data_IF_128736013041
#
_entry.id   IF_128736013041
#
_cell.length_a   1.000
_cell.length_b   1.000
_cell.length_c   1.000
_cell.angle_alpha   90.00
_cell.angle_beta   90.00
_cell.angle_gamma   90.00
#
_symmetry.space_group_name_H-M   'P 1'
#
loop_
_entity.id
_entity.type
_entity.pdbx_description
1 polymer ?
#
# COMPACT_ATOMS: atom_id res chain seq x y z
N UNK A 1 -9.79 2.28 -7.10
CA UNK A 1 -9.11 2.62 -5.97
C UNK A 1 -9.95 2.43 -4.41
N UNK A 2 -11.59 2.12 -4.90
CA UNK A 2 -12.67 2.15 -3.73
C UNK A 2 -13.05 0.59 -3.20
N UNK A 3 -12.43 -0.45 -3.61
CA UNK A 3 -13.03 -1.34 -3.28
C UNK A 3 -12.03 -2.33 -1.74
N UNK A 4 -10.76 -1.82 -2.00
CA UNK A 4 -9.86 -2.65 -1.22
C UNK A 4 -9.96 -1.95 0.50
N UNK A 5 -10.42 -0.88 0.77
CA UNK A 5 -10.87 -0.03 2.24
C UNK A 5 -11.83 -0.83 2.77
N UNK A 6 -12.92 -1.53 2.21
CA UNK A 6 -14.03 -2.51 2.79
C UNK A 6 -13.40 -3.90 3.60
N UNK A 7 -11.90 -4.27 2.69
CA UNK A 7 -11.55 -5.56 3.45
C UNK A 7 -11.24 -5.16 5.00
N UNK A 8 -10.55 -4.59 5.48
CA UNK A 8 -9.93 -3.83 6.99
C UNK A 8 -10.96 -3.33 7.85
N UNK A 9 -12.08 -2.71 7.40
CA UNK A 9 -13.22 -2.18 8.08
C UNK A 9 -13.76 -3.35 9.03
N UNK A 10 -14.01 -4.69 8.34
CA UNK A 10 -14.80 -5.55 8.98
C UNK A 10 -13.72 -6.42 10.15
N UNK A 11 -12.64 -6.15 10.03
CA UNK A 11 -11.93 -6.84 11.02
C UNK A 11 -12.29 -6.37 12.51
N UNK A 12 -12.82 -5.24 12.68
CA UNK A 12 -13.19 -4.13 14.09
C UNK A 12 -14.07 -4.58 14.28
N UNK A 13 -15.84 -4.20 13.59
CA UNK A 13 -16.72 -4.83 13.89
C UNK A 13 -17.15 -5.46 15.39
N UNK A 14 -16.33 -6.38 15.65
CA UNK A 14 -16.26 -7.48 17.28
C UNK A 14 -16.39 -6.48 18.37
N UNK A 15 -16.19 -5.46 18.74
CA UNK A 15 -16.63 -4.88 19.71
C UNK A 15 -17.65 -4.10 20.00
N UNK A 16 -18.73 -3.46 19.14
CA UNK A 16 -19.52 -3.11 19.68
C UNK A 16 -20.60 -3.99 19.77
N UNK A 17 -20.86 -5.34 20.26
CA UNK A 17 -21.88 -5.94 19.90
C UNK A 17 -22.23 -6.37 21.63
N UNK A 18 -21.80 -5.92 22.05
CA UNK A 18 -21.91 -6.15 24.05
C UNK A 18 -23.45 -6.05 24.21
N UNK A 19 -24.72 -5.25 23.63
CA UNK A 19 -25.90 -4.62 23.94
C UNK A 19 -27.12 -5.33 23.64
N UNK A 20 -27.13 -6.10 21.87
CA UNK A 20 -27.92 -6.59 21.31
C UNK A 20 -27.91 -7.80 20.79
N UNK A 21 -28.82 -8.54 21.44
CA UNK A 21 -29.22 -10.08 21.05
C UNK A 21 -29.21 -10.67 19.64
N UNK A 22 -29.55 -9.67 19.26
CA UNK A 22 -30.19 -9.50 17.38
C UNK A 22 -28.73 -9.67 16.66
N UNK A 23 -27.63 -8.77 16.90
CA UNK A 23 -26.50 -8.89 16.23
C UNK A 23 -25.71 -10.02 17.07
N UNK A 24 -25.73 -11.14 18.08
CA UNK A 24 -25.19 -12.20 18.41
C UNK A 24 -24.77 -13.55 17.21
N UNK A 25 -25.90 -13.47 16.37
CA UNK A 25 -26.13 -14.48 15.31
C UNK A 25 -25.38 -13.69 13.89
N UNK A 26 -24.53 -12.67 14.14
CA UNK A 26 -23.60 -12.26 12.70
C UNK A 26 -22.39 -12.26 13.83
N UNK A 27 -22.29 -12.35 14.86
CA UNK A 27 -21.21 -12.13 15.69
C UNK A 27 -20.49 -14.04 15.45
N UNK A 28 -21.48 -14.76 14.57
CA UNK A 28 -21.17 -16.23 14.90
C UNK A 28 -20.34 -17.03 13.70
N UNK A 29 -20.67 -15.81 12.49
CA UNK A 29 -19.99 -16.41 11.08
C UNK A 29 -18.47 -15.89 11.38
N UNK A 30 -18.07 -16.34 10.96
CA UNK A 30 -16.86 -16.66 10.52
C UNK A 30 -16.37 -15.87 9.13
N UNK A 31 -16.63 -14.75 9.41
CA UNK A 31 -16.25 -13.84 8.04
C UNK A 31 -15.12 -13.85 7.21
N UNK A 32 -14.06 -14.90 7.76
CA UNK A 32 -12.86 -15.47 7.00
C UNK A 32 -12.48 -16.20 7.60
N UNK A 33 -11.50 -17.36 6.50
CA UNK A 33 -10.93 -18.61 7.18
C UNK A 33 -9.52 -18.18 7.18
N UNK A 34 -8.56 -18.57 8.10
CA UNK A 34 -7.19 -18.23 8.27
C UNK A 34 -5.99 -19.41 8.36
N UNK A 35 -5.18 -19.81 8.30
CA UNK A 35 -4.22 -20.71 8.07
C UNK A 35 -2.87 -19.93 8.33
N UNK A 36 -1.54 -20.68 9.08
CA UNK A 36 -0.46 -20.44 8.94
C UNK A 36 0.55 -21.50 8.50
N UNK A 37 1.22 -21.59 7.33
CA UNK A 37 2.43 -22.73 7.35
C UNK A 37 3.45 -22.75 7.85
N UNK A 38 4.09 -24.16 8.09
CA UNK A 38 5.10 -23.91 8.70
C UNK A 38 6.52 -23.02 8.60
N UNK A 39 6.59 -22.39 7.11
CA UNK A 39 7.92 -21.72 6.86
C UNK A 39 6.96 -20.03 7.34
N UNK A 40 5.73 -20.21 8.22
CA UNK A 40 5.51 -18.73 8.65
C UNK A 40 5.09 -17.74 7.67
N UNK A 41 4.44 -18.14 6.43
CA UNK A 41 3.06 -17.75 5.57
C UNK A 41 1.67 -17.70 6.30
N UNK A 42 0.99 -16.51 6.66
CA UNK A 42 0.05 -16.17 6.95
C UNK A 42 -1.22 -16.45 5.66
N UNK A 43 -2.42 -17.25 5.84
CA UNK A 43 -3.18 -16.73 4.45
C UNK A 43 -4.36 -16.54 5.42
N UNK A 44 -5.05 -15.72 4.43
CA UNK A 44 -6.47 -14.75 4.90
C UNK A 44 -7.66 -15.64 3.42
N UNK A 45 -8.54 -15.99 3.57
CA UNK A 45 -9.39 -16.14 2.81
C UNK A 45 -11.00 -15.87 2.89
N UNK A 46 -11.50 -14.96 2.58
CA UNK A 46 -12.55 -14.50 2.31
C UNK A 46 -13.73 -14.95 1.22
N UNK A 47 -14.92 -16.09 1.31
CA UNK A 47 -15.58 -16.25 0.20
C UNK A 47 -16.50 -15.42 0.07
N UNK A 48 -16.69 -15.85 -1.44
CA UNK A 48 -17.62 -14.77 -2.29
C UNK A 48 -18.46 -15.54 -3.81
N UNK A 49 -19.52 -15.44 -3.82
CA UNK A 49 -20.00 -15.42 -4.97
C UNK A 49 -20.10 -15.26 -5.94
N UNK A 50 -19.17 -14.67 -5.67
CA UNK A 50 -17.82 -14.31 -7.69
C UNK A 50 -17.26 -15.32 -8.12
N UNK A 51 -17.51 -14.89 -9.46
CA UNK A 51 -16.36 -15.74 -10.45
C UNK A 51 -14.99 -15.42 -10.50
N UNK A 52 -15.36 -14.15 -10.01
CA UNK A 52 -14.04 -13.16 -10.22
C UNK A 52 -13.11 -13.36 -9.04
N UNK A 53 -11.83 -14.01 -8.88
CA UNK A 53 -11.16 -13.90 -7.49
C UNK A 53 -10.15 -12.93 -7.42
N UNK A 54 -9.74 -12.13 -6.28
CA UNK A 54 -8.83 -11.44 -6.04
C UNK A 54 -7.73 -11.91 -5.47
N UNK A 55 -6.57 -12.35 -5.53
CA UNK A 55 -5.60 -12.55 -4.66
C UNK A 55 -4.37 -12.13 -4.74
N UNK A 56 -3.48 -11.98 -3.69
CA UNK A 56 -2.22 -11.46 -3.86
C UNK A 56 -1.36 -11.48 -2.23
N UNK A 57 -0.12 -10.88 -2.72
CA UNK A 57 0.78 -11.23 -1.43
C UNK A 57 0.73 -9.71 -0.68
N UNK A 58 0.58 -9.58 0.66
CA UNK A 58 1.01 -7.85 1.43
C UNK A 58 2.45 -8.46 2.03
N UNK A 59 3.30 -7.23 1.86
CA UNK A 59 4.57 -8.06 2.13
C UNK A 59 5.09 -6.51 3.56
N UNK A 60 5.05 -7.05 4.69
CA UNK A 60 5.51 -6.12 5.94
C UNK A 60 6.65 -5.57 5.52
N UNK A 61 7.06 -4.73 4.23
CA UNK A 61 8.10 -3.81 4.09
C UNK A 61 7.60 -2.86 2.89
N UNK A 62 8.00 -1.42 3.36
CA UNK A 62 7.78 -0.39 2.73
C UNK A 62 8.74 0.53 2.35
N UNK A 63 8.54 1.73 2.06
CA UNK A 63 10.10 2.82 2.27
C UNK A 63 10.26 2.97 3.70
N UNK A 64 9.59 3.05 4.75
CA UNK A 64 9.49 2.99 5.84
C UNK A 64 11.29 2.07 6.53
N UNK A 65 11.00 1.30 5.44
CA UNK A 65 12.20 -0.20 5.86
C UNK A 65 13.01 0.18 5.08
N UNK A 66 13.60 1.13 4.34
CA UNK A 66 15.07 1.41 3.64
C UNK A 66 15.65 2.03 4.23
N UNK A 67 17.35 2.18 4.17
CA UNK A 67 17.98 2.70 4.80
C UNK A 67 18.82 4.11 4.64
N UNK A 68 19.48 4.88 4.85
CA UNK A 68 19.85 6.52 4.28
C UNK A 68 20.19 5.64 3.33
N UNK A 69 20.39 6.22 1.73
CA UNK A 69 20.76 6.21 1.08
C UNK A 69 20.21 4.73 -0.13
N UNK A 70 18.91 4.55 0.45
CA UNK A 70 17.86 3.81 -0.26
C UNK A 70 16.69 4.33 -0.69
N UNK A 71 16.62 5.61 -0.54
CA UNK A 71 15.20 6.04 -0.96
C UNK A 71 14.96 5.75 -2.45
N UNK A 72 13.27 5.12 -2.44
CA UNK A 72 13.08 4.82 -3.50
C UNK A 72 13.19 3.03 -3.65
N UNK A 73 14.23 2.14 -2.61
CA UNK A 73 14.51 1.01 -3.24
C UNK A 73 12.86 -0.10 -3.44
N UNK A 74 12.09 0.14 -2.31
CA UNK A 74 10.66 -0.63 -2.27
C UNK A 74 10.07 -0.31 -3.49
N UNK A 75 9.78 0.54 -4.07
CA UNK A 75 9.42 1.38 -5.64
C UNK A 75 10.02 0.75 -6.40
N UNK A 76 11.33 0.51 -6.49
CA UNK A 76 12.28 0.19 -7.27
C UNK A 76 12.33 -1.37 -7.82
N UNK A 77 11.73 -2.16 -6.04
CA UNK A 77 11.90 -3.66 -6.29
C UNK A 77 10.31 -4.30 -6.33
N UNK A 78 9.53 -3.21 -6.37
CA UNK A 78 8.18 -3.56 -7.25
C UNK A 78 8.02 -3.54 -8.75
N UNK A 79 8.77 -3.13 -9.10
CA UNK A 79 8.56 -2.12 -10.43
C UNK A 79 9.71 -3.60 -11.63
N UNK A 80 11.25 -3.76 -10.58
CA UNK A 80 12.04 -4.98 -11.20
C UNK A 80 11.33 -6.20 -10.94
N UNK A 81 10.68 -6.60 -10.26
CA UNK A 81 10.21 -7.67 -9.67
C UNK A 81 9.38 -8.43 -10.92
N UNK A 82 8.90 -7.74 -11.58
CA UNK A 82 7.99 -8.47 -13.10
C UNK A 82 9.08 -8.89 -14.07
N UNK A 83 10.61 -8.26 -13.77
CA UNK A 83 11.58 -8.20 -14.62
C UNK A 83 11.89 -10.05 -15.00
N UNK A 84 11.36 -10.78 -14.36
CA UNK A 84 11.85 -12.21 -14.54
C UNK A 84 12.35 -12.74 -12.89
N UNK A 85 11.93 -14.21 -13.61
CA UNK A 85 12.22 -15.45 -12.33
C UNK A 85 13.57 -16.18 -12.89
N UNK A 86 13.48 -17.13 -12.03
CA UNK A 86 14.27 -18.46 -12.32
C UNK A 86 13.32 -19.21 -13.58
N UNK A 87 12.38 -19.63 -13.69
CA UNK A 87 11.23 -19.76 -14.52
C UNK A 87 11.02 -19.07 -15.66
N UNK A 88 10.96 -17.73 -15.41
CA UNK A 88 9.76 -16.93 -16.20
C UNK A 88 10.71 -15.78 -16.79
N UNK A 89 10.58 -15.75 -18.01
CA UNK A 89 11.18 -13.81 -18.49
C UNK A 89 10.43 -13.12 -18.52
N UNK A 90 10.76 -11.67 -18.31
CA UNK A 90 9.47 -10.79 -18.07
C UNK A 90 8.66 -10.89 -19.06
N UNK A 91 8.66 -11.19 -20.25
CA UNK A 91 7.08 -11.52 -21.18
C UNK A 91 6.43 -12.40 -20.70
N UNK A 92 6.87 -13.68 -19.90
CA UNK A 92 6.11 -14.67 -19.34
C UNK A 92 5.22 -13.78 -18.23
N UNK A 93 5.95 -13.28 -17.96
CA UNK A 93 5.45 -12.86 -16.07
C UNK A 93 4.24 -11.94 -16.73
N UNK A 94 4.13 -11.25 -17.75
CA UNK A 94 3.13 -10.37 -18.33
C UNK A 94 1.84 -10.71 -19.10
N UNK A 95 2.51 -12.16 -19.76
CA UNK A 95 1.19 -12.74 -20.70
C UNK A 95 0.65 -13.53 -19.42
N UNK A 96 0.71 -14.14 -18.41
CA UNK A 96 0.71 -15.31 -17.77
C UNK A 96 -0.86 -14.99 -17.30
N UNK A 97 -1.42 -13.68 -17.02
CA UNK A 97 -2.40 -13.61 -16.22
C UNK A 97 -3.48 -12.86 -17.71
N UNK A 98 -2.49 -12.37 -18.64
CA UNK A 98 -3.76 -11.44 -19.59
C UNK A 98 -4.07 -12.38 -20.94
N UNK A 99 -2.91 -13.65 -20.92
CA UNK A 99 -3.78 -14.45 -21.82
C UNK A 99 -4.97 -15.18 -21.74
N UNK A 100 -5.48 -14.87 -20.36
CA UNK A 100 -6.49 -15.43 -19.91
C UNK A 100 -7.49 -14.53 -19.05
N UNK A 101 -7.70 -13.50 -19.42
CA UNK A 101 -8.03 -12.07 -19.33
C UNK A 101 -8.29 -12.39 -17.56
N UNK A 102 -6.82 -12.43 -17.25
CA UNK A 102 -6.76 -11.84 -15.96
C UNK A 102 -5.84 -10.76 -15.94
N UNK A 103 -5.52 -10.32 -14.36
CA UNK A 103 -4.81 -8.82 -14.64
C UNK A 103 -3.82 -8.70 -13.45
N UNK A 104 -2.76 -8.41 -13.66
CA UNK A 104 -1.76 -8.28 -12.57
C UNK A 104 -1.18 -6.95 -12.22
N UNK A 105 -1.18 -6.43 -10.87
CA UNK A 105 -0.85 -5.13 -10.41
C UNK A 105 0.17 -5.61 -9.00
N UNK A 106 0.56 -4.36 -8.43
CA UNK A 106 1.37 -4.11 -7.45
C UNK A 106 1.19 -2.41 -6.95
N UNK A 107 1.08 -2.44 -5.63
CA UNK A 107 1.78 -1.19 -5.38
C UNK A 107 2.64 -1.09 -4.59
N UNK A 108 2.85 -0.15 -3.77
CA UNK A 108 4.19 0.43 -2.70
C UNK A 108 3.74 1.14 -1.56
N UNK A 109 3.52 1.06 -0.75
CA UNK A 109 3.20 2.38 0.58
C UNK A 109 4.81 2.37 1.30
N UNK A 110 4.33 3.58 2.48
CA UNK A 110 5.32 3.79 3.62
C UNK A 110 6.09 2.29 4.35
N UNK A 111 4.59 1.14 4.30
CA UNK A 111 4.78 0.15 5.43
C UNK A 111 4.57 -1.05 5.10
N UNK A 112 3.91 -0.85 3.38
CA UNK A 112 3.90 -1.85 2.72
C UNK A 112 4.34 -2.29 1.20
N UNK A 113 3.84 -3.39 1.00
CA UNK A 113 4.09 -4.01 -0.86
C UNK A 113 2.97 -4.76 -0.84
N UNK A 114 2.31 -4.51 -1.86
CA UNK A 114 1.47 -5.73 -2.38
C UNK A 114 1.55 -6.00 -3.96
N UNK A 115 1.77 -7.47 -3.99
CA UNK A 115 1.44 -8.07 -5.41
C UNK A 115 0.06 -8.83 -5.32
N UNK A 116 -0.93 -8.25 -6.62
CA UNK A 116 -1.74 -8.62 -6.77
C UNK A 116 -2.64 -8.94 -8.02
N UNK A 117 -3.73 -9.93 -7.90
CA UNK A 117 -4.07 -10.21 -9.24
C UNK A 117 -5.55 -10.84 -9.78
N UNK A 118 -6.56 -10.24 -10.30
CA UNK A 118 -7.52 -10.71 -10.42
C UNK A 118 -7.86 -11.65 -11.71
N UNK A 119 -8.43 -12.68 -11.30
CA UNK A 119 -8.63 -13.62 -11.91
C UNK A 119 -9.78 -14.41 -12.26
N UNK A 120 -10.03 -14.95 -13.28
CA UNK A 120 -11.65 -16.31 -13.18
C UNK A 120 -10.74 -17.40 -12.06
N UNK A 121 -12.60 -18.06 -11.22
CA UNK A 121 -11.75 -18.76 -10.59
C UNK A 121 -11.10 -20.15 -11.11
N UNK A 122 -11.39 -20.33 -12.26
CA UNK A 122 -10.63 -21.51 -12.74
C UNK A 122 -9.12 -21.10 -13.28
N UNK A 123 -8.93 -20.10 -13.10
CA UNK A 123 -7.49 -19.24 -13.11
C UNK A 123 -6.72 -19.64 -11.98
N UNK A 124 -7.02 -19.52 -10.80
CA UNK A 124 -6.53 -18.97 -9.63
C UNK A 124 -5.72 -20.04 -9.26
N UNK A 125 -5.21 -21.24 -9.52
CA UNK A 125 -4.06 -21.84 -9.35
C UNK A 125 -2.82 -21.71 -10.40
N UNK A 126 -3.33 -20.77 -11.24
CA UNK A 126 -2.30 -20.05 -12.07
C UNK A 126 -1.67 -18.69 -11.84
N UNK A 127 -2.56 -17.76 -11.34
CA UNK A 127 -2.17 -17.00 -10.29
C UNK A 127 -1.67 -16.89 -8.85
N UNK A 128 -1.57 -18.06 -8.30
CA UNK A 128 -1.03 -18.44 -7.26
C UNK A 128 0.41 -19.00 -7.43
N UNK A 129 0.13 -19.55 -8.73
CA UNK A 129 1.85 -19.98 -8.71
C UNK A 129 2.93 -18.55 -9.46
N UNK A 130 2.09 -17.78 -9.88
CA UNK A 130 2.89 -16.47 -10.87
C UNK A 130 3.57 -15.79 -9.36
N UNK A 131 2.09 -15.33 -8.96
CA UNK A 131 3.02 -14.58 -7.43
C UNK A 131 3.61 -15.09 -6.79
N UNK A 132 3.16 -16.23 -6.43
CA UNK A 132 4.84 -16.87 -5.47
C UNK A 132 5.45 -16.78 -6.37
N UNK A 133 5.80 -17.26 -7.34
CA UNK A 133 6.93 -17.04 -8.67
C UNK A 133 7.69 -15.69 -8.15
N UNK A 134 7.10 -14.23 -8.81
CA UNK A 134 7.61 -13.36 -8.79
C UNK A 134 8.06 -12.41 -7.45
N UNK A 135 7.00 -13.20 -6.81
CA UNK A 135 7.65 -12.73 -4.91
C UNK A 135 8.77 -12.91 -4.58
N UNK A 136 8.73 -14.34 -4.77
CA UNK A 136 9.80 -15.08 -3.86
C UNK A 136 11.07 -15.13 -4.86
N UNK A 137 10.94 -15.46 -6.11
CA UNK A 137 12.25 -16.28 -6.86
C UNK A 137 12.43 -15.10 -7.90
N UNK A 138 12.59 -13.78 -7.51
CA UNK A 138 12.82 -12.59 -8.85
C UNK A 138 14.02 -12.68 -9.08
N UNK A 139 14.77 -12.54 -10.06
CA UNK A 139 16.33 -12.84 -10.46
C UNK A 139 16.91 -11.52 -10.22
N UNK A 140 16.52 -10.65 -10.55
CA UNK A 140 16.34 -8.76 -11.39
C UNK A 140 17.84 -8.73 -11.96
N UNK A 141 17.44 -9.37 -13.44
CA UNK A 141 18.34 -9.05 -14.50
C UNK A 141 18.76 -7.87 -14.96
N UNK A 142 19.98 -7.46 -15.15
CA UNK A 142 20.75 -5.94 -15.08
C UNK A 142 19.89 -5.51 -16.07
N UNK A 143 20.31 -6.41 -17.20
CA UNK A 143 19.59 -5.26 -18.40
C UNK A 143 18.25 -5.17 -18.61
N UNK A 144 17.40 -6.13 -17.35
CA UNK A 144 16.08 -5.15 -17.32
C UNK A 144 15.86 -4.00 -16.41
N UNK A 145 16.66 -4.02 -15.64
CA UNK A 145 16.73 -2.89 -14.64
C UNK A 145 17.14 -1.59 -15.51
N UNK A 146 18.19 -1.89 -16.16
CA UNK A 146 18.57 -0.89 -16.75
C UNK A 146 17.84 -0.23 -17.71
N UNK A 147 16.93 -0.96 -18.76
CA UNK A 147 15.26 -0.23 -19.01
C UNK A 147 14.67 0.35 -17.98
N UNK A 148 14.41 -0.14 -16.76
CA UNK A 148 13.61 -0.02 -15.54
C UNK A 148 13.49 1.36 -15.02
N UNK A 149 14.68 1.66 -15.00
CA UNK A 149 15.26 2.32 -14.01
C UNK A 149 15.17 3.71 -15.27
N UNK A 150 15.00 3.81 -16.56
CA UNK A 150 13.97 4.98 -17.11
C UNK A 150 12.95 5.17 -17.05
N UNK A 151 11.88 4.01 -17.20
CA UNK A 151 10.87 3.73 -16.98
C UNK A 151 10.54 4.44 -15.85
N UNK A 152 10.80 4.24 -14.41
CA UNK A 152 10.60 4.69 -13.05
C UNK A 152 11.20 6.44 -13.04
N UNK A 153 12.45 6.79 -13.46
CA UNK A 153 12.75 7.73 -13.75
C UNK A 153 11.70 9.29 -14.53
N UNK A 154 10.84 8.41 -15.51
CA UNK A 154 10.23 9.41 -16.05
C UNK A 154 9.13 9.44 -15.17
N UNK A 155 8.24 8.07 -14.35
CA UNK A 155 7.55 8.27 -13.21
C UNK A 155 7.61 9.93 -12.22
N UNK A 156 8.64 9.39 -11.73
CA UNK A 156 9.18 10.28 -10.70
C UNK A 156 9.30 11.66 -11.17
N UNK A 157 9.79 11.90 -12.68
CA UNK A 157 9.30 13.15 -13.22
C UNK A 157 7.76 13.89 -13.44
N UNK A 158 7.60 12.71 -13.69
CA UNK A 158 5.92 12.88 -14.32
C UNK A 158 5.09 13.52 -12.48
N UNK A 159 5.47 12.78 -11.67
CA UNK A 159 4.88 13.16 -10.19
C UNK A 159 5.59 14.52 -10.01
N UNK A 160 6.64 14.90 -9.95
CA UNK A 160 7.04 15.94 -9.89
C UNK A 160 6.30 17.14 -10.27
N UNK A 161 5.80 17.32 -11.69
CA UNK A 161 4.82 18.01 -12.67
C UNK A 161 3.22 18.15 -12.17
N UNK A 162 3.70 17.22 -10.53
CA UNK A 162 1.90 17.06 -10.22
C UNK A 162 1.67 17.67 -9.18
N UNK A 163 1.95 18.92 -8.93
CA UNK A 163 1.75 19.44 -7.44
C UNK A 163 0.67 18.91 -6.35
N UNK A 164 -0.55 18.83 -7.37
CA UNK A 164 -1.92 18.19 -6.72
C UNK A 164 -1.77 16.51 -5.99
N UNK A 165 -0.42 15.93 -6.50
CA UNK A 165 -0.42 14.39 -5.95
C UNK A 165 1.15 14.58 -4.85
N UNK A 166 2.13 15.71 -5.19
CA UNK A 166 3.66 15.64 -5.00
C UNK A 166 3.36 16.04 -3.67
N UNK A 167 2.25 16.82 -3.24
CA UNK A 167 2.30 17.84 -1.41
C UNK A 167 1.53 16.71 -1.12
N UNK A 168 1.22 15.51 -1.08
CA UNK A 168 0.97 14.79 -0.06
C UNK A 168 2.15 14.24 0.54
N UNK A 169 3.25 13.54 -0.53
CA UNK A 169 4.86 13.61 0.28
C UNK A 169 5.52 14.54 0.98
N UNK A 170 5.27 16.12 0.40
CA UNK A 170 6.02 16.81 0.48
C UNK A 170 5.25 17.06 2.24
N UNK A 171 4.51 17.04 2.35
CA UNK A 171 3.18 17.11 3.56
C UNK A 171 3.94 16.68 4.58
N UNK A 172 3.80 14.85 4.24
CA UNK A 172 4.48 14.22 5.10
C UNK A 172 6.02 14.01 5.60
N UNK A 173 7.02 14.62 4.08
CA UNK A 173 8.00 14.79 4.70
C UNK A 173 8.26 15.71 5.48
N UNK A 174 7.85 16.73 5.59
CA UNK A 174 7.85 17.69 6.90
C UNK A 174 7.18 17.00 8.13
N UNK A 175 6.15 16.25 8.34
CA UNK A 175 5.74 16.12 9.51
C UNK A 175 6.24 14.92 9.90
N UNK A 176 7.07 14.33 9.29
CA UNK A 176 8.51 13.29 9.55
C UNK A 176 9.68 13.45 9.32
N UNK A 177 10.01 15.02 9.00
CA UNK A 177 11.49 14.98 8.77
C UNK A 177 12.44 14.47 9.97
N UNK A 178 13.54 13.73 9.06
CA UNK A 178 14.32 12.89 9.85
C UNK A 178 14.13 11.56 10.24
N UNK A 179 12.75 11.00 9.90
CA UNK A 179 12.42 9.76 10.11
C UNK A 179 11.97 8.97 8.88
N UNK A 180 12.21 7.67 9.16
CA UNK A 180 11.96 6.91 7.96
C UNK A 180 10.66 6.87 7.39
N UNK A 181 9.43 7.76 7.96
CA UNK A 181 8.31 7.80 7.35
C UNK A 181 8.54 9.47 6.11
N UNK A 182 9.47 10.45 6.79
CA UNK A 182 9.58 11.51 5.81
C UNK A 182 10.42 11.65 4.95
N UNK A 183 10.03 10.58 3.70
CA UNK A 183 10.89 10.68 1.90
C UNK A 183 10.05 10.27 1.27
N UNK A 184 9.97 10.48 -0.24
CA UNK A 184 8.87 10.32 -1.04
C UNK A 184 9.03 8.73 -1.12
N UNK A 185 7.85 8.24 -1.84
CA UNK A 185 7.97 7.01 -1.98
C UNK A 185 8.81 6.08 -3.42
N UNK A 186 9.14 7.30 -4.16
CA UNK A 186 9.75 7.21 -5.78
C UNK A 186 10.86 7.31 -5.65
N UNK A 187 11.65 7.94 -4.05
CA UNK A 187 12.90 8.13 -3.85
C UNK A 187 12.70 9.32 -5.27
N UNK A 188 14.48 9.71 -5.24
CA UNK A 188 14.89 10.36 -6.59
C UNK A 188 15.77 9.63 -7.82
N UNK A 189 15.50 10.88 -8.86
CA UNK A 189 16.40 10.06 -10.24
C UNK A 189 17.71 9.41 -10.14
N UNK A 190 18.83 10.05 -9.10
CA UNK A 190 19.55 10.20 -8.53
C UNK A 190 20.01 8.93 -8.50
N UNK A 191 18.99 8.68 -7.06
CA UNK A 191 19.44 7.18 -5.93
C UNK A 191 18.96 6.17 -7.20
N UNK A 192 17.46 6.25 -7.80
CA UNK A 192 16.79 5.01 -9.07
C UNK A 192 18.14 4.46 -9.95
N UNK A 193 18.44 5.39 -10.38
CA UNK A 193 19.85 5.55 -10.93
C UNK A 193 21.06 4.54 -11.23
N UNK A 194 21.28 4.88 -9.50
CA UNK A 194 22.09 4.17 -8.74
C UNK A 194 22.09 2.56 -8.36
N UNK A 195 20.97 2.48 -8.69
CA UNK A 195 20.98 0.94 -8.18
C UNK A 195 20.68 -0.49 -9.21
N UNK A 196 21.26 -1.85 -8.71
CA UNK A 196 21.88 -2.54 -9.57
C UNK A 196 20.86 -3.78 -9.16
N UNK A 197 21.17 -4.90 -9.60
CA UNK A 197 20.64 -6.31 -9.13
C UNK A 197 21.13 -6.46 -7.84
N UNK A 198 22.41 -6.36 -7.25
CA UNK A 198 22.78 -6.80 -6.32
C UNK A 198 22.02 -5.78 -4.96
N UNK A 199 21.25 -4.26 -5.18
CA UNK A 199 20.42 -3.76 -4.25
C UNK A 199 19.01 -4.55 -3.75
N UNK A 200 18.70 -4.51 -5.18
CA UNK A 200 17.67 -5.23 -5.19
C UNK A 200 17.20 -6.67 -4.44
N UNK A 201 18.09 -7.50 -4.51
CA UNK A 201 18.41 -8.71 -4.38
C UNK A 201 18.77 -8.49 -2.21
N UNK A 202 19.24 -7.76 -2.29
CA UNK A 202 19.89 -7.44 -0.81
C UNK A 202 18.61 -7.30 -0.02
N UNK A 203 17.58 -6.18 -0.47
CA UNK A 203 16.83 -5.69 -0.07
C UNK A 203 15.81 -6.62 -0.02
N UNK A 204 14.97 -7.21 -1.23
CA UNK A 204 14.21 -8.49 -1.50
C UNK A 204 14.79 -9.81 -0.42
N UNK A 205 16.10 -10.32 -0.28
CA UNK A 205 16.14 -11.18 0.38
C UNK A 205 15.94 -11.10 1.98
N UNK A 206 16.23 -9.57 2.58
CA UNK A 206 15.69 -9.34 3.65
C UNK A 206 14.24 -9.37 3.89
N UNK A 207 13.38 -9.27 3.07
CA UNK A 207 12.13 -8.58 3.46
C UNK A 207 11.16 -9.66 2.42
N UNK A 208 11.52 -10.04 1.47
CA UNK A 208 10.49 -10.69 0.48
C UNK A 208 10.70 -12.08 1.31
N UNK A 209 10.12 -12.85 1.92
CA UNK A 209 10.07 -13.66 3.23
C UNK A 209 8.79 -13.84 3.25
N UNK A 210 7.97 -15.82 3.16
CA UNK A 210 7.08 -15.77 3.91
C UNK A 210 6.50 -15.86 5.46
N UNK A 211 7.34 -15.74 5.92
CA UNK A 211 7.48 -15.34 7.35
C UNK A 211 6.93 -13.99 7.29
N UNK A 212 6.97 -12.94 6.43
CA UNK A 212 7.01 -11.33 6.48
C UNK A 212 5.67 -10.84 5.49
N UNK A 213 5.07 -11.91 5.44
CA UNK A 213 4.05 -11.65 4.31
C UNK A 213 2.55 -12.37 4.67
N UNK A 214 1.72 -11.58 4.08
CA UNK A 214 0.00 -12.53 4.12
C UNK A 214 -0.08 -12.50 3.00
N UNK A 215 -0.55 -13.65 2.18
CA UNK A 215 -1.25 -14.63 0.88
C UNK A 215 -2.97 -14.22 1.46
N UNK A 216 -3.15 -13.06 0.52
CA UNK A 216 -4.91 -13.05 0.92
C UNK A 216 -5.61 -12.96 -0.24
N UNK A 217 -6.70 -13.77 -0.37
CA UNK A 217 -7.61 -14.18 -0.86
C UNK A 217 -8.96 -14.20 -0.66
N UNK A 218 -9.82 -13.28 -2.25
CA UNK A 218 -11.25 -13.48 -1.86
C UNK A 218 -12.58 -13.66 -3.18
N UNK A 219 -13.21 -14.56 -2.84
CA UNK A 219 -13.79 -15.08 -3.95
C UNK A 219 -13.99 -16.51 -3.82
N UNK A 220 -14.74 -17.13 -5.11
CA UNK A 220 -15.42 -18.93 -4.83
C UNK A 220 -14.45 -19.64 -4.75
N UNK A 221 -13.55 -20.33 -3.67
CA UNK A 221 -12.53 -21.17 -3.76
C UNK A 221 -12.81 -21.86 -2.69
N UNK A 222 -11.85 -23.22 -2.81
CA UNK A 222 -11.67 -23.88 -1.76
C UNK A 222 -10.29 -23.89 -1.26
N UNK A 223 -10.63 -23.53 0.54
CA UNK A 223 -9.49 -22.66 0.87
C UNK A 223 -8.53 -23.94 1.41
N UNK A 224 -9.02 -24.65 1.70
CA UNK A 224 -7.97 -26.18 1.59
C UNK A 224 -7.13 -26.32 0.76
N UNK A 225 -7.58 -26.29 -1.11
CA UNK A 225 -6.70 -26.32 -2.02
C UNK A 225 -5.83 -25.02 -1.91
N UNK A 226 -5.88 -24.03 -1.89
CA UNK A 226 -5.37 -22.88 -1.80
C UNK A 226 -4.40 -23.10 -0.88
N UNK A 227 -4.27 -23.37 0.60
CA UNK A 227 -3.15 -24.06 1.49
C UNK A 227 -2.09 -24.62 0.65
N UNK A 228 -2.90 -25.89 0.36
CA UNK A 228 -2.15 -26.70 -0.44
C UNK A 228 -0.90 -26.25 -1.59
N UNK A 229 -1.75 -25.34 -2.26
CA UNK A 229 -0.99 -24.81 -3.42
C UNK A 229 0.31 -23.79 -3.24
N UNK A 230 -0.14 -22.87 -1.50
CA UNK A 230 0.72 -22.32 -1.54
C UNK A 230 1.76 -23.45 -0.60
N UNK A 231 1.06 -23.99 -0.24
CA UNK A 231 2.32 -24.99 0.81
C UNK A 231 3.17 -25.23 -0.38
N UNK A 232 3.14 -26.18 -1.44
CA UNK A 232 3.67 -26.65 -2.57
C UNK A 232 4.76 -25.08 -3.33
N UNK A 233 3.74 -23.96 -3.38
CA UNK A 233 4.69 -23.17 -3.77
C UNK A 233 5.55 -22.33 -3.52
N UNK A 234 5.54 -22.22 -2.02
CA UNK A 234 6.49 -21.75 -1.19
C UNK A 234 7.46 -23.27 -0.43
N UNK A 235 7.55 -24.26 -0.69
CA UNK A 235 8.23 -26.05 -0.16
C UNK A 235 9.96 -25.44 -0.03
N UNK A 236 10.27 -24.55 -0.60
CA UNK A 236 11.84 -24.00 -0.67
C UNK A 236 12.26 -23.67 0.28
N UNK A 237 11.13 -22.81 1.67
CA UNK A 237 11.83 -21.99 2.28
C UNK A 237 11.62 -22.65 3.52
N UNK A 238 12.85 -22.83 4.40
CA UNK A 238 13.02 -23.36 5.90
C UNK A 238 11.54 -23.09 6.46
N UNK A 239 11.22 -23.82 7.33
CA UNK A 239 10.76 -23.26 8.80
C UNK A 239 10.87 -22.19 9.38
N UNK A 240 9.89 -21.20 10.04
CA UNK A 240 10.05 -19.70 9.59
C UNK A 240 11.05 -19.21 11.56
N UNK A 241 12.02 -18.32 10.62
CA UNK A 241 12.51 -17.77 11.96
C UNK A 241 11.71 -16.74 12.81
N UNK A 242 11.80 -16.46 14.19
CA UNK A 242 11.53 -15.24 13.86
C UNK A 242 12.10 -13.88 13.78
N UNK A 243 10.70 -13.32 13.47
CA UNK A 243 11.57 -11.82 12.52
C UNK A 243 11.75 -11.30 13.87
N UNK A 244 13.03 -10.55 13.84
CA UNK A 244 13.36 -9.36 14.57
C UNK A 244 13.00 -8.09 13.51
N UNK A 245 12.22 -7.53 14.43
CA UNK A 245 11.00 -6.49 13.94
C UNK A 245 11.76 -5.51 13.65
N UNK A 246 12.40 -4.76 12.22
CA UNK A 246 13.18 -3.72 12.05
C UNK A 246 12.43 -2.29 12.25
N UNK A 247 12.72 -1.18 13.25
CA UNK A 247 12.32 0.34 13.04
C UNK A 247 10.87 0.66 13.28
N UNK A 248 10.10 -0.29 13.47
CA UNK A 248 8.82 0.58 14.17
C UNK A 248 9.57 1.46 15.73
N UNK A 249 10.56 1.57 16.22
CA UNK A 249 11.15 1.69 17.32
C UNK A 249 11.83 3.14 17.28
N UNK A 250 11.73 3.80 16.16
CA UNK A 250 12.56 4.87 15.93
C UNK A 250 11.80 6.00 16.38
N UNK A 251 12.08 6.89 17.76
CA UNK A 251 11.83 7.89 17.97
C UNK A 251 10.97 8.99 17.20
N UNK A 252 9.40 8.91 16.83
CA UNK A 252 8.58 10.23 16.29
C UNK A 252 9.74 12.00 16.30
N UNK A 253 9.81 12.49 15.39
CA UNK A 253 10.41 13.73 15.87
C UNK A 253 9.19 14.67 16.34
N UNK A 254 9.94 15.72 17.58
CA UNK A 254 9.06 16.33 17.57
C UNK A 254 7.71 17.44 17.00
N UNK A 255 6.99 16.87 17.22
CA UNK A 255 5.61 17.73 16.88
C UNK A 255 5.34 19.17 16.73
N UNK A 256 6.10 19.68 15.99
CA UNK A 256 5.94 21.31 16.27
C UNK A 256 5.68 21.98 14.65
N UNK A 257 4.93 22.82 14.97
CA UNK A 257 4.16 23.35 13.92
C UNK A 257 5.32 24.23 12.90
N UNK A 258 5.06 23.67 11.79
CA UNK A 258 6.13 24.73 10.53
C UNK A 258 4.96 24.95 8.88
N UNK A 259 5.09 26.03 8.52
CA UNK A 259 4.89 26.06 7.53
C UNK A 259 5.67 26.53 6.55
N UNK A 260 5.60 25.57 5.25
CA UNK A 260 6.38 26.03 4.31
C UNK A 260 5.78 26.05 2.78
N UNK A 261 6.09 26.99 2.20
CA UNK A 261 5.74 27.64 0.91
C UNK A 261 6.49 27.38 -0.41
N UNK A 262 6.81 26.83 -1.26
CA UNK A 262 7.24 26.66 -2.18
C UNK A 262 6.42 27.25 -3.87
N UNK A 263 7.09 27.45 -4.59
CA UNK A 263 6.51 28.04 -6.00
C UNK A 263 7.13 27.54 -7.25
N UNK A 264 6.33 26.63 -7.46
CA UNK A 264 6.15 25.30 -8.94
C UNK A 264 5.66 26.16 -9.67
N UNK A 265 5.12 27.86 -10.01
CA UNK A 265 5.17 28.50 -11.45
C UNK A 265 3.58 28.63 -11.99
N UNK A 266 2.56 27.58 -11.16
CA UNK A 266 1.69 26.80 -11.42
C UNK A 266 0.44 27.59 -11.37
N UNK A 267 -0.43 27.99 -12.03
CA UNK A 267 -2.09 28.60 -12.29
C UNK A 267 -2.51 28.51 -10.70
N UNK A 268 -2.52 27.57 -10.41
CA UNK A 268 -3.67 26.89 -8.83
C UNK A 268 -2.31 26.98 -7.45
N UNK A 269 -3.05 27.13 -6.44
CA UNK A 269 -2.22 27.28 -5.38
C UNK A 269 -2.88 25.61 -4.87
N UNK A 270 -1.87 25.11 -4.32
CA UNK A 270 -2.07 23.68 -3.56
C UNK A 270 -1.97 23.73 -2.46
N UNK A 271 -2.99 23.53 -1.28
CA UNK A 271 -2.99 24.03 0.10
C UNK A 271 -3.30 22.45 1.21
N UNK A 272 -2.40 22.43 1.52
CA UNK A 272 -2.69 21.15 2.65
C UNK A 272 -2.38 21.13 4.13
N UNK A 273 -2.89 21.20 5.08
CA UNK A 273 -3.56 21.07 6.53
C UNK A 273 -3.52 20.20 7.40
N UNK A 274 -3.10 19.96 7.98
CA UNK A 274 -2.86 18.94 8.76
C UNK A 274 -1.74 18.44 9.96
N UNK A 275 -1.83 17.16 10.67
CA UNK A 275 -1.26 16.85 11.61
C UNK A 275 -1.34 15.43 11.81
N UNK A 276 0.19 15.03 12.59
CA UNK A 276 -0.55 13.50 13.30
C UNK A 276 -1.70 13.30 13.54
N UNK A 277 -1.73 12.03 12.71
CA UNK A 277 -2.92 10.84 13.37
C UNK A 277 -2.59 9.99 14.42
N UNK A 278 -3.69 9.01 14.92
CA UNK A 278 -3.61 7.80 15.45
C UNK A 278 -3.15 6.70 14.56
N UNK A 279 -2.25 6.16 15.32
CA UNK A 279 -1.53 4.66 15.00
C UNK A 279 -2.38 3.96 14.80
N UNK A 280 -2.64 2.67 14.18
CA UNK A 280 -3.46 1.20 13.95
C UNK A 280 -4.11 1.02 14.66
N UNK A 281 -3.54 0.45 16.02
CA UNK A 281 -4.14 0.53 17.39
C UNK A 281 -5.00 1.22 18.24
N UNK A 282 -4.93 2.41 17.67
CA UNK A 282 -5.49 3.49 18.79
C UNK A 282 -6.91 3.08 18.53
N UNK A 283 -7.65 3.05 19.70
CA UNK A 283 -9.42 3.00 19.00
C UNK A 283 -10.02 4.56 18.72
N UNK A 284 -9.00 5.52 19.06
CA UNK A 284 -9.65 6.77 18.93
C UNK A 284 -9.83 7.23 17.44
N UNK A 285 -8.80 6.26 16.66
CA UNK A 285 -8.62 6.71 15.30
C UNK A 285 -10.13 6.18 14.00
N UNK A 286 -10.78 5.45 15.00
CA UNK A 286 -12.48 5.44 14.36
C UNK A 286 -13.25 6.44 14.50
N UNK A 287 -12.94 7.72 15.37
CA UNK A 287 -13.93 8.55 15.95
C UNK A 287 -12.70 9.26 14.64
N UNK A 288 -11.71 9.98 14.70
CA UNK A 288 -10.79 10.68 13.84
C UNK A 288 -11.44 10.30 12.99
N UNK A 289 -11.40 9.11 11.99
CA UNK A 289 -12.32 8.69 10.80
C UNK A 289 -13.37 9.44 10.52
N UNK A 290 -14.51 8.99 11.26
CA UNK A 290 -15.64 9.94 11.19
C UNK A 290 -15.59 11.18 11.09
N UNK A 291 -14.93 11.80 11.89
CA UNK A 291 -14.45 13.33 11.91
C UNK A 291 -14.04 13.74 10.65
N UNK A 292 -12.98 12.75 9.76
CA UNK A 292 -12.52 13.13 8.10
C UNK A 292 -13.23 13.26 7.88
N UNK A 293 -14.54 11.92 7.37
CA UNK A 293 -15.62 11.87 6.66
C UNK A 293 -17.05 13.31 6.69
N UNK A 294 -17.01 13.69 8.24
CA UNK A 294 -18.04 14.98 8.03
C UNK A 294 -17.12 16.16 7.48
N UNK A 295 -16.17 16.14 7.69
CA UNK A 295 -15.33 17.70 7.09
C UNK A 295 -14.87 17.71 5.93
N UNK A 296 -14.27 16.43 5.25
CA UNK A 296 -13.67 16.88 4.04
C UNK A 296 -13.80 15.30 3.15
N UNK A 297 -15.08 14.40 3.76
CA UNK A 297 -15.16 12.83 2.79
C UNK A 297 -15.61 13.29 1.66
N UNK A 298 -15.44 11.60 1.05
CA UNK A 298 -16.04 11.89 -0.38
C UNK A 298 -17.36 12.31 -0.85
N UNK A 299 -18.30 12.75 0.07
CA UNK A 299 -19.56 13.01 -0.07
C UNK A 299 -19.95 14.59 -0.01
N UNK A 300 -20.72 14.80 -1.32
CA UNK A 300 -20.81 16.17 -2.15
C UNK A 300 -21.26 16.71 -0.59
N UNK A 301 -21.83 16.42 -0.04
CA UNK A 301 -22.44 16.70 1.74
C UNK A 301 -21.37 17.50 2.70
N UNK A 302 -20.03 16.94 2.51
CA UNK A 302 -18.88 17.25 3.75
C UNK A 302 -18.85 18.71 4.16
N UNK A 303 -18.54 19.18 4.64
CA UNK A 303 -18.92 19.97 5.77
C UNK A 303 -17.84 20.87 4.99
N UNK A 304 -16.79 21.09 4.59
CA UNK A 304 -15.63 21.63 3.96
C UNK A 304 -16.24 21.67 2.81
N UNK A 305 -16.87 21.15 2.17
CA UNK A 305 -17.36 20.65 0.13
C UNK A 305 -18.16 21.85 0.50
N UNK A 306 -19.45 21.85 1.07
CA UNK A 306 -20.51 22.64 1.29
C UNK A 306 -19.81 24.45 1.53
N UNK A 307 -19.06 24.25 2.52
CA UNK A 307 -18.33 25.50 3.10
C UNK A 307 -17.80 26.28 1.43
N UNK A 308 -16.67 25.60 1.43
CA UNK A 308 -15.71 26.42 0.46
C UNK A 308 -16.16 26.08 -1.04
N UNK A 309 -16.49 24.97 -1.53
CA UNK A 309 -16.80 24.57 -3.04
C UNK A 309 -18.24 25.52 -3.12
N UNK A 310 -19.39 25.22 -2.57
CA UNK A 310 -20.57 25.27 -2.68
C UNK A 310 -20.92 26.62 -2.62
N UNK A 311 -20.90 27.40 -1.35
CA UNK A 311 -21.52 28.14 -0.74
C UNK A 311 -20.49 29.79 -1.10
N UNK A 312 -18.95 29.38 -0.96
CA UNK A 312 -18.06 30.03 -1.37
C UNK A 312 -17.17 30.25 -2.93
N UNK A 313 -17.34 28.82 -3.43
CA UNK A 313 -16.85 28.54 -4.68
C UNK A 313 -15.39 29.05 -4.70
N UNK A 314 -14.46 29.27 -3.70
CA UNK A 314 -13.38 29.19 -3.57
C UNK A 314 -12.25 27.98 -4.18
N UNK A 315 -12.99 26.92 -3.67
CA UNK A 315 -11.74 25.84 -4.33
C UNK A 315 -12.75 24.63 -5.34
N UNK A 316 -11.76 24.23 -6.17
CA UNK A 316 -12.83 22.85 -7.00
C UNK A 316 -12.88 21.52 -6.68
N UNK A 317 -11.69 21.39 -5.62
CA UNK A 317 -11.48 20.46 -4.75
C UNK A 317 -11.41 20.43 -3.82
N UNK A 318 -11.64 20.21 -2.59
CA UNK A 318 -11.33 19.67 -0.93
C UNK A 318 -12.01 18.69 -0.60
N UNK A 319 -10.67 17.96 -0.05
CA UNK A 319 -10.76 16.19 0.32
C UNK A 319 -9.75 16.50 1.84
N UNK A 320 -10.34 15.49 2.90
CA UNK A 320 -9.56 15.13 3.82
C UNK A 320 -9.30 13.75 4.07
N UNK A 321 -8.34 13.44 4.10
CA UNK A 321 -7.76 12.13 4.13
C UNK A 321 -6.91 11.59 5.78
N UNK A 322 -7.02 10.70 5.77
CA UNK A 322 -6.24 10.05 7.20
C UNK A 322 -5.36 8.60 6.44
N UNK A 323 -3.98 8.63 6.95
CA UNK A 323 -3.74 7.37 6.38
C UNK A 323 -3.22 6.74 8.53
N UNK A 324 -3.22 5.68 8.79
CA UNK A 324 -2.55 4.84 10.62
C UNK A 324 -1.24 4.21 10.02
N UNK A 325 -0.49 4.67 9.97
CA UNK A 325 0.84 4.05 10.27
C UNK A 325 1.10 2.50 11.80
N UNK A 326 2.15 1.72 11.95
CA UNK A 326 2.02 1.12 12.86
C UNK A 326 2.57 2.14 14.67
N UNK A 327 2.86 2.86 14.72
CA UNK A 327 3.28 3.83 15.55
C UNK A 327 2.80 5.23 15.66
N UNK A 328 1.98 5.68 14.29
CA UNK A 328 1.67 6.98 14.33
C UNK A 328 0.76 6.93 12.97
N UNK A 329 0.17 8.35 12.40
CA UNK A 329 -0.54 8.55 11.57
C UNK A 329 -0.58 9.97 10.87
N UNK A 330 -1.10 10.30 10.26
CA UNK A 330 -1.22 11.46 9.68
C UNK A 330 -2.71 11.73 9.46
N UNK A 331 -3.34 12.63 9.86
CA UNK A 331 -4.62 13.52 9.16
C UNK A 331 -4.58 14.26 8.15
N UNK A 332 -4.93 14.73 7.45
CA UNK A 332 -4.66 16.60 6.18
C UNK A 332 -5.83 16.16 5.33
N UNK A 333 -5.88 17.59 5.14
CA UNK A 333 -7.13 18.39 4.35
C UNK A 333 -6.58 18.76 3.78
N UNK A 334 -6.85 18.76 1.63
CA UNK A 334 -6.26 18.71 0.81
C UNK A 334 -7.39 20.22 0.22
N UNK A 335 -6.66 21.41 -0.84
CA UNK A 335 -7.30 21.88 -1.26
C UNK A 335 -6.56 22.74 -2.40
N UNK A 336 -7.49 23.31 -3.49
CA UNK A 336 -6.79 23.36 -4.50
C UNK A 336 -7.86 24.77 -4.98
N UNK A 337 -6.91 26.13 -4.90
CA UNK A 337 -7.66 27.49 -5.48
C UNK A 337 -6.68 28.25 -5.82
N UNK A 338 -7.53 29.19 -6.01
CA UNK A 338 -6.92 30.76 -6.61
C UNK A 338 -5.44 31.49 -5.84
N UNK A 339 -4.64 31.59 -5.76
CA UNK A 339 -3.56 31.77 -5.16
C UNK A 339 -4.34 33.43 -4.41
N UNK A 340 -5.11 34.01 -4.68
CA UNK A 340 -5.54 35.06 -3.78
C UNK A 340 -6.44 34.49 -2.65
N UNK A 341 -7.15 33.66 -3.18
CA UNK A 341 -8.15 33.37 -2.04
C UNK A 341 -7.45 32.14 -0.51
N UNK A 342 -6.26 31.79 -0.87
CA UNK A 342 -5.30 31.30 0.32
C UNK A 342 -5.30 31.71 1.71
N UNK A 343 -5.54 33.17 1.51
CA UNK A 343 -5.54 33.95 2.66
C UNK A 343 -7.40 33.88 3.54
#
# INVERSE_FOLDING_TARGET
>A
HSDFSVLILVANIREISGKYKFLSNFARMKLYSTATLSNGLRIIHQSSDSNVVYCGYELNVGTRNEKPGQEGMAHFCEHVTFKGTKRRRSWHVSNALESVGGDLNAFTNKEDTVYYAAVLKEHTARAVDLLTDIVFHSVYPQHEIDKEVEVICDEIESYNDSPAELIYDEFENILFAGHPLGHNILGTTERVRSFRTADAQRFTQQFYRPENSVFFIYGDVDFKRIVRLLERATSDFMPAKPIIEPALNQPLPPNIPDFIEKNHGTHQAHVMIGNRGYDIHDERRVSLYLLNNILGGPGMNARLNLSLRERHGLVYVVESSMVSYGDTGVWATYFGCDPKDVR
#
